data_IF_815697399983
#
_entry.id   IF_815697399983
#
_cell.length_a   1.000
_cell.length_b   1.000
_cell.length_c   1.000
_cell.angle_alpha   90.00
_cell.angle_beta   90.00
_cell.angle_gamma   90.00
#
_symmetry.space_group_name_H-M   'P 1'
#
loop_
_entity.id
_entity.type
_entity.pdbx_description
1 polymer ?
#
# COMPACT_ATOMS: atom_id res chain seq x y z
N UNK A 1 -14.71 2.23 10.01
CA UNK A 1 -13.18 3.33 9.90
C UNK A 1 -12.87 3.14 8.60
N UNK A 2 -12.39 3.73 8.01
CA UNK A 2 -11.65 3.28 6.67
C UNK A 2 -9.88 3.00 6.64
N UNK A 3 -9.78 1.78 6.68
CA UNK A 3 -8.35 1.39 6.60
C UNK A 3 -7.62 1.16 5.08
N UNK A 4 -6.27 1.83 5.83
CA UNK A 4 -4.98 2.02 4.65
C UNK A 4 -4.89 0.67 4.65
N UNK A 5 -4.11 0.30 3.76
CA UNK A 5 -2.98 -0.61 3.69
C UNK A 5 -1.54 0.03 2.66
N UNK A 6 -0.68 0.45 3.62
CA UNK A 6 0.23 1.38 3.23
C UNK A 6 1.71 0.21 3.15
N UNK A 7 1.90 -0.30 1.52
CA UNK A 7 3.15 -0.94 1.33
C UNK A 7 4.47 -0.06 1.17
N UNK A 8 5.46 0.10 1.86
CA UNK A 8 6.50 0.80 1.76
C UNK A 8 7.13 0.71 3.00
N UNK A 9 8.75 0.41 1.71
CA UNK A 9 9.89 -0.42 2.50
C UNK A 9 10.88 0.81 3.42
N UNK A 10 10.71 2.22 3.02
CA UNK A 10 11.43 2.78 3.42
C UNK A 10 10.55 3.31 4.88
N UNK A 11 11.18 3.28 5.91
CA UNK A 11 10.31 3.65 7.09
C UNK A 11 10.29 4.76 7.29
N UNK A 12 11.31 6.01 7.01
CA UNK A 12 10.75 7.21 7.67
C UNK A 12 9.61 7.58 6.51
N UNK A 13 9.35 7.25 5.31
CA UNK A 13 8.37 7.40 4.42
C UNK A 13 6.92 7.01 4.78
N UNK A 14 7.05 5.68 5.48
CA UNK A 14 6.24 4.97 5.71
C UNK A 14 5.09 5.75 6.49
N UNK A 15 6.16 6.65 8.14
CA UNK A 15 5.39 6.86 8.82
C UNK A 15 5.01 7.93 8.99
N UNK A 16 5.52 8.62 7.88
CA UNK A 16 5.17 9.90 7.50
C UNK A 16 3.54 9.72 6.94
N UNK A 17 3.74 9.07 5.99
CA UNK A 17 2.44 8.65 5.61
C UNK A 17 1.36 7.98 6.47
N UNK A 18 1.48 7.31 7.51
CA UNK A 18 0.84 6.95 8.38
C UNK A 18 0.40 7.83 9.24
N UNK A 19 1.21 8.83 9.55
CA UNK A 19 0.88 9.57 10.69
C UNK A 19 -0.25 10.36 10.03
N UNK A 20 0.23 11.12 8.87
CA UNK A 20 -0.86 11.84 8.05
C UNK A 20 -1.98 11.34 7.96
N UNK A 21 -1.96 10.13 7.78
CA UNK A 21 -3.54 9.12 7.19
C UNK A 21 -3.76 9.49 8.68
N UNK A 22 -3.65 8.99 9.47
CA UNK A 22 -4.00 8.65 10.99
C UNK A 22 -5.10 10.15 11.38
N UNK A 23 -4.03 10.78 11.11
CA UNK A 23 -4.69 12.77 11.97
C UNK A 23 -5.86 12.85 10.59
N UNK A 24 -6.40 12.11 9.72
CA UNK A 24 -7.53 12.07 9.08
C UNK A 24 -8.46 11.53 9.71
N UNK A 25 -8.39 10.80 10.48
CA UNK A 25 -9.07 9.83 11.22
C UNK A 25 -9.16 8.40 10.51
N UNK A 26 -8.27 7.48 9.64
CA UNK A 26 -8.22 6.56 8.68
C UNK A 26 -6.96 5.58 9.69
N UNK A 27 -7.29 4.34 9.38
CA UNK A 27 -6.91 3.40 10.83
C UNK A 27 -5.44 3.08 9.11
N UNK A 28 -4.44 2.98 9.31
CA UNK A 28 -3.14 2.47 8.87
C UNK A 28 -3.06 1.62 9.42
N UNK A 29 -2.08 0.29 8.46
CA UNK A 29 -1.41 -0.72 8.71
C UNK A 29 -0.19 -0.10 7.58
N UNK A 30 1.00 -0.86 8.23
CA UNK A 30 1.90 -1.02 6.95
C UNK A 30 2.64 -2.11 6.99
N UNK A 31 3.48 -2.52 5.42
CA UNK A 31 3.84 -3.64 5.53
C UNK A 31 5.17 -2.64 4.57
N UNK A 32 5.95 -4.03 5.05
CA UNK A 32 7.60 -3.60 4.69
C UNK A 32 7.61 -4.07 3.44
N UNK A 33 7.25 -5.08 3.09
CA UNK A 33 7.80 -5.86 1.39
C UNK A 33 6.50 -6.60 1.24
N UNK A 34 5.78 -7.21 -0.39
CA UNK A 34 5.32 -7.48 -0.88
C UNK A 34 4.80 -8.36 -0.51
N UNK A 35 5.47 -8.81 0.21
CA UNK A 35 4.74 -10.44 1.04
C UNK A 35 4.51 -10.52 2.24
N UNK A 36 4.39 -9.59 2.73
CA UNK A 36 4.05 -8.87 4.38
C UNK A 36 2.73 -8.48 4.10
N UNK A 37 2.47 -7.41 2.84
CA UNK A 37 1.02 -6.67 1.61
C UNK A 37 0.09 -7.77 1.95
N UNK A 38 0.65 -8.82 0.59
CA UNK A 38 -0.03 -9.50 0.43
C UNK A 38 -0.85 -10.46 2.00
N UNK A 39 -0.56 -10.86 3.08
CA UNK A 39 -0.36 -11.65 3.80
C UNK A 39 -0.90 -10.47 4.62
N UNK A 40 -0.63 -9.51 4.72
CA UNK A 40 -1.93 -8.11 5.59
C UNK A 40 -2.91 -8.65 4.91
N UNK A 41 -3.21 -8.07 3.66
CA UNK A 41 -4.22 -8.21 2.74
C UNK A 41 -5.32 -9.37 3.00
N UNK A 42 -4.87 -10.18 3.34
CA UNK A 42 -5.29 -11.18 3.48
C UNK A 42 -6.03 -11.87 4.44
N UNK A 43 -5.49 -11.36 5.35
CA UNK A 43 -6.01 -11.36 6.82
C UNK A 43 -6.68 -10.48 7.30
N UNK A 44 -7.04 -9.40 7.04
CA UNK A 44 -7.47 -8.19 7.41
C UNK A 44 -8.62 -7.17 6.37
N UNK A 45 -7.38 -7.49 5.21
CA UNK A 45 -8.52 -6.64 3.95
C UNK A 45 -7.57 -5.24 4.26
N UNK A 46 -8.33 -4.40 3.39
CA UNK A 46 -8.19 -2.76 3.08
C UNK A 46 -9.25 -2.20 2.38
N UNK A 47 -9.25 -1.07 2.92
CA UNK A 47 -10.51 -0.39 1.78
C UNK A 47 -9.77 0.66 0.62
N UNK A 48 -7.93 0.74 1.04
CA UNK A 48 -6.94 1.36 0.22
C UNK A 48 -6.24 0.74 0.33
N UNK A 49 -5.11 0.66 -0.93
CA UNK A 49 -3.95 0.41 -0.60
C UNK A 49 -3.11 1.39 -1.61
N UNK A 50 -2.03 1.96 -0.72
CA UNK A 50 -0.87 2.65 -0.97
C UNK A 50 0.23 2.23 -1.47
N UNK A 51 0.91 1.93 -2.37
CA UNK A 51 1.74 0.70 -2.75
C UNK A 51 2.78 1.20 -3.26
N UNK A 52 4.54 0.81 -2.69
CA UNK A 52 5.25 1.15 -3.86
C UNK A 52 5.46 0.55 -4.81
N UNK A 53 5.98 0.91 -6.35
CA UNK A 53 6.39 0.23 -7.16
C UNK A 53 8.06 -0.05 -7.16
N UNK A 54 8.76 0.42 -6.38
CA UNK A 54 10.03 0.09 -5.61
C UNK A 54 9.92 -1.06 -4.57
N UNK A 55 9.70 -2.20 -4.24
CA UNK A 55 9.83 -3.15 -3.20
C UNK A 55 10.83 -4.12 -3.76
N UNK A 56 11.47 -4.42 -1.87
CA UNK A 56 12.49 -5.81 -2.07
C UNK A 56 10.76 -6.66 -2.35
N UNK A 57 11.98 -8.27 -2.62
CA UNK A 57 10.96 -9.44 -2.76
C UNK A 57 10.47 -9.23 -4.39
N UNK A 58 8.82 -9.63 -3.82
CA UNK A 58 8.00 -9.20 -5.02
C UNK A 58 8.09 -7.47 -5.10
N UNK A 59 7.73 -7.53 -6.88
CA UNK A 59 7.74 -6.12 -7.00
C UNK A 59 6.07 -5.47 -6.60
N UNK A 60 6.37 -4.01 -6.61
CA UNK A 60 4.61 -3.64 -6.42
C UNK A 60 3.68 -4.04 -7.49
N UNK A 61 3.86 -4.63 -8.74
CA UNK A 61 2.98 -4.98 -9.42
C UNK A 61 2.52 -6.11 -9.40
N UNK A 62 3.77 -7.25 -8.87
CA UNK A 62 3.14 -8.31 -8.37
C UNK A 62 2.11 -8.44 -7.32
N UNK A 63 1.87 -7.61 -6.25
CA UNK A 63 1.60 -7.49 -5.29
C UNK A 63 -0.11 -6.91 -5.69
N UNK A 64 0.23 -5.97 -6.60
CA UNK A 64 -1.38 -5.24 -7.16
C UNK A 64 -2.07 -6.57 -7.99
N UNK A 65 -1.66 -7.31 -8.77
CA UNK A 65 -1.90 -8.26 -9.77
C UNK A 65 -2.48 -9.43 -8.17
N UNK A 66 -1.77 -9.55 -7.27
CA UNK A 66 -2.43 -10.50 -6.40
C UNK A 66 -3.36 -10.17 -5.47
N UNK A 67 -3.53 -8.72 -5.29
CA UNK A 67 -4.71 -8.15 -4.57
C UNK A 67 -5.90 -8.07 -5.58
N UNK A 68 -5.57 -7.74 -6.97
CA UNK A 68 -6.85 -7.47 -7.87
C UNK A 68 -7.32 -8.96 -8.19
N UNK A 69 -6.72 -9.75 -8.35
CA UNK A 69 -7.08 -11.45 -8.65
C UNK A 69 -8.52 -11.91 -7.78
N UNK A 70 -8.68 -11.11 -6.63
CA UNK A 70 -9.25 -11.12 -5.17
C UNK A 70 -10.17 -9.82 -4.84
N UNK A 71 -9.99 -8.95 -5.19
CA UNK A 71 -10.73 -7.61 -4.79
C UNK A 71 -10.14 -6.51 -5.83
N UNK A 72 -11.61 -5.72 -5.54
CA UNK A 72 -11.58 -4.38 -6.64
C UNK A 72 -11.39 -2.97 -5.67
N UNK A 73 -10.48 -3.56 -4.43
CA UNK A 73 -10.39 -2.03 -3.92
C UNK A 73 -9.20 -1.25 -4.66
N UNK A 74 -9.41 -0.04 -4.73
CA UNK A 74 -8.29 0.94 -5.19
C UNK A 74 -6.71 0.91 -4.22
N UNK A 75 -6.35 0.81 -5.47
CA UNK A 75 -4.89 0.65 -5.57
C UNK A 75 -3.87 2.35 -6.08
N UNK A 76 -3.29 2.72 -4.80
CA UNK A 76 -2.74 4.05 -5.68
C UNK A 76 -1.65 3.69 -5.61
N UNK A 77 -0.41 3.30 -6.89
CA UNK A 77 1.00 3.46 -6.83
C UNK A 77 1.59 4.38 -6.41
N UNK A 78 2.85 4.44 -5.53
CA UNK A 78 3.66 5.85 -5.36
C UNK A 78 4.89 5.55 -5.40
N UNK A 79 5.37 6.31 -5.90
CA UNK A 79 7.36 6.49 -6.06
C UNK A 79 8.12 7.21 -5.52
N UNK A 80 8.31 6.31 -4.45
CA UNK A 80 8.87 6.67 -3.17
C UNK A 80 10.50 7.49 -3.45
N UNK A 81 10.85 7.65 -4.77
CA UNK A 81 12.42 7.69 -5.26
C UNK A 81 11.98 8.75 -5.85
N UNK A 82 11.19 8.58 -6.42
CA UNK A 82 10.73 9.93 -7.40
C UNK A 82 10.17 11.29 -6.85
N UNK A 83 9.47 11.00 -5.83
CA UNK A 83 8.66 11.84 -4.83
C UNK A 83 7.34 12.17 -5.49
N UNK A 84 6.91 11.67 -6.13
CA UNK A 84 5.70 11.39 -7.44
C UNK A 84 5.00 10.57 -7.04
N UNK A 85 3.43 10.59 -6.97
CA UNK A 85 2.28 9.57 -6.95
C UNK A 85 1.98 9.57 -8.32
N UNK A 86 2.06 8.15 -8.77
CA UNK A 86 1.68 7.95 -10.23
C UNK A 86 0.41 7.62 -9.89
N UNK A 87 -0.29 7.09 -11.32
CA UNK A 87 -1.90 7.14 -11.61
C UNK A 87 -2.59 5.99 -10.68
N UNK A 88 -3.57 6.19 -10.02
CA UNK A 88 -4.27 4.94 -9.52
C UNK A 88 -4.26 3.89 -10.34
N UNK A 89 -3.54 2.68 -10.29
CA UNK A 89 -4.10 1.25 -10.68
C UNK A 89 -5.27 0.88 -10.42
N UNK A 90 -5.95 -0.26 -11.93
CA UNK A 90 -6.72 -1.13 -11.18
C UNK A 90 -8.07 -0.48 -11.27
N UNK A 91 -8.33 0.64 -11.71
CA UNK A 91 -9.79 1.30 -12.01
C UNK A 91 -10.28 0.49 -13.32
#
# INVERSE_FOLDING_TARGET
>A
MTRILVVEDEESFSDALSFMLKREGFEVTVAADGNAAVSEFDANGADLVLLDLMLPGISGTEVCKNIRGKSNVPIIMVSAKDGEIDKVLGL
#
